data_IF_102422614497
#
_entry.id   IF_102422614497
#
_cell.length_a   1.000
_cell.length_b   1.000
_cell.length_c   1.000
_cell.angle_alpha   90.00
_cell.angle_beta   90.00
_cell.angle_gamma   90.00
#
_symmetry.space_group_name_H-M   'P 1'
#
loop_
_entity.id
_entity.type
_entity.pdbx_description
1 polymer ?
#
# COMPACT_ATOMS: atom_id res chain seq x y z
N UNK A 1 -13.13 1.45 -1.12
CA UNK A 1 -12.76 0.72 -2.17
C UNK A 1 -11.89 -0.09 -2.04
N UNK A 2 -12.01 -1.46 -2.57
CA UNK A 2 -11.13 -2.38 -2.31
C UNK A 2 -10.28 -2.67 -3.56
N UNK A 3 -9.29 -2.37 -3.55
CA UNK A 3 -7.98 -2.93 -4.43
C UNK A 3 -7.06 -4.48 -3.94
N UNK A 4 -7.55 -5.09 -4.42
CA UNK A 4 -6.68 -6.34 -4.52
C UNK A 4 -5.73 -6.54 -6.10
N UNK A 5 -4.47 -6.83 -5.65
CA UNK A 5 -3.16 -6.83 -6.86
C UNK A 5 -3.83 -6.32 -7.68
N UNK A 6 -4.56 -4.99 -8.24
CA UNK A 6 -4.66 -4.41 -9.37
C UNK A 6 -3.98 -3.69 -9.96
N UNK A 7 -2.64 -3.31 -9.33
CA UNK A 7 -1.72 -2.67 -10.24
C UNK A 7 -0.36 -3.67 -10.89
N UNK A 8 -0.84 -5.02 -10.71
CA UNK A 8 0.68 -6.05 -11.03
C UNK A 8 1.36 -5.74 -12.89
N UNK A 9 0.10 -5.16 -13.04
CA UNK A 9 0.46 -5.85 -14.73
C UNK A 9 0.64 -3.80 -15.01
N UNK A 10 0.95 -3.23 -14.31
CA UNK A 10 1.29 -1.64 -15.03
C UNK A 10 3.19 -1.13 -14.33
N UNK A 11 3.96 -0.63 -15.14
CA UNK A 11 4.73 -0.16 -15.19
C UNK A 11 5.26 0.49 -13.74
N UNK A 12 6.57 0.72 -13.37
CA UNK A 12 5.80 1.73 -12.36
C UNK A 12 6.17 3.21 -12.37
N UNK A 13 6.71 3.66 -13.22
CA UNK A 13 6.07 4.99 -13.50
C UNK A 13 4.49 5.04 -13.31
N UNK A 14 3.53 4.58 -14.23
CA UNK A 14 2.33 4.21 -14.49
C UNK A 14 1.33 3.80 -12.78
N UNK A 15 2.12 2.77 -12.71
CA UNK A 15 2.21 2.34 -10.75
C UNK A 15 1.79 3.76 -9.77
N UNK A 16 3.20 4.61 -10.05
CA UNK A 16 3.24 5.96 -8.89
C UNK A 16 2.29 6.65 -9.52
N UNK A 17 1.77 7.16 -10.37
CA UNK A 17 0.46 8.23 -10.96
C UNK A 17 -0.62 7.31 -10.71
N UNK A 18 -1.04 5.95 -10.53
CA UNK A 18 -2.15 5.74 -10.42
C UNK A 18 -2.58 5.98 -9.06
N UNK A 19 -1.64 5.21 -8.17
CA UNK A 19 -1.28 5.72 -6.50
C UNK A 19 -1.50 6.76 -6.19
N UNK A 20 -0.94 8.17 -6.87
CA UNK A 20 -1.55 9.69 -6.66
C UNK A 20 -2.30 9.89 -6.72
N UNK A 21 -3.48 9.81 -7.93
CA UNK A 21 -4.26 10.29 -8.11
C UNK A 21 -5.50 9.37 -7.00
N UNK A 22 -5.21 8.10 -7.08
CA UNK A 22 -6.26 7.05 -5.60
C UNK A 22 -6.01 7.83 -4.60
N UNK A 23 -4.81 8.16 -4.34
CA UNK A 23 -4.51 9.08 -3.01
C UNK A 23 -5.57 10.43 -2.59
N UNK A 24 -4.94 11.12 -3.83
CA UNK A 24 -6.06 12.50 -3.94
C UNK A 24 -7.70 12.30 -3.92
N UNK A 25 -8.33 10.99 -4.89
CA UNK A 25 -9.72 10.99 -4.49
C UNK A 25 -9.68 10.04 -3.14
N UNK A 26 -8.88 9.23 -2.59
CA UNK A 26 -9.45 8.54 -1.57
C UNK A 26 -9.42 9.66 -0.40
N UNK A 27 -9.41 10.91 -0.51
CA UNK A 27 -9.32 11.70 0.60
C UNK A 27 -10.90 11.73 1.36
N UNK A 28 -11.34 11.63 2.55
CA UNK A 28 -12.35 11.42 2.97
C UNK A 28 -12.75 10.26 2.81
N UNK A 29 -12.67 9.00 2.27
CA UNK A 29 -13.19 7.77 1.55
C UNK A 29 -12.20 6.62 2.45
N UNK A 30 -12.43 5.25 2.89
CA UNK A 30 -11.49 4.13 3.12
C UNK A 30 -11.26 3.53 2.00
N UNK A 31 -9.68 3.49 1.55
CA UNK A 31 -9.01 2.54 0.40
C UNK A 31 -8.54 1.41 1.28
N UNK A 32 -8.53 0.45 0.29
CA UNK A 32 -7.78 -0.69 1.18
C UNK A 32 -6.87 -1.52 0.21
N UNK A 33 -5.88 -1.37 -0.61
CA UNK A 33 -4.80 -1.88 -1.08
C UNK A 33 -4.20 -3.40 -0.35
N UNK A 34 -4.29 -4.28 -1.25
CA UNK A 34 -3.53 -5.34 -0.92
C UNK A 34 -2.69 -5.03 -2.32
N UNK A 35 -1.27 -5.33 -2.20
CA UNK A 35 -0.21 -5.01 -2.73
C UNK A 35 0.94 -6.21 -2.16
N UNK A 36 2.14 -6.78 -3.37
CA UNK A 36 3.12 -7.60 -3.03
C UNK A 36 4.21 -6.83 -3.28
N UNK A 37 4.23 -5.33 -3.30
CA UNK A 37 4.80 -4.45 -3.84
C UNK A 37 5.08 -3.23 -2.89
N UNK A 38 6.50 -3.12 -2.54
CA UNK A 38 6.76 -2.01 -1.57
C UNK A 38 6.08 -0.19 -2.16
N UNK A 39 5.96 -0.22 -3.59
CA UNK A 39 5.74 1.14 -4.19
C UNK A 39 4.45 1.75 -3.48
N UNK A 40 3.37 0.76 -3.61
CA UNK A 40 1.97 1.30 -2.63
C UNK A 40 2.22 1.80 -1.14
N UNK A 41 3.23 1.10 -0.47
CA UNK A 41 3.17 1.14 1.04
C UNK A 41 3.62 2.19 0.97
N UNK A 42 4.60 3.10 0.50
CA UNK A 42 4.96 3.97 1.44
C UNK A 42 3.54 5.34 1.27
N UNK A 43 2.73 5.75 0.68
CA UNK A 43 1.55 6.37 0.73
C UNK A 43 0.68 6.05 1.85
N UNK A 44 0.40 4.68 2.46
CA UNK A 44 -0.65 4.25 3.13
C UNK A 44 -0.39 4.83 4.54
N UNK A 45 -1.37 5.18 5.03
CA UNK A 45 -1.73 5.52 6.33
C UNK A 45 -1.65 4.14 7.46
N UNK A 46 -1.76 2.91 7.01
CA UNK A 46 -1.51 1.74 8.09
C UNK A 46 -1.85 0.71 7.09
N UNK A 47 -0.33 -0.08 7.61
CA UNK A 47 -0.29 -1.04 7.18
C UNK A 47 -0.18 -2.48 7.79
N UNK A 48 -1.12 -2.99 7.35
CA UNK A 48 -1.07 -4.68 8.12
C UNK A 48 -0.41 -5.76 7.24
N UNK A 49 0.48 -6.71 8.05
CA UNK A 49 1.29 -7.67 7.59
C UNK A 49 0.50 -8.83 7.92
N UNK A 50 -0.44 -9.31 6.72
CA UNK A 50 -0.70 -10.96 6.93
C UNK A 50 0.53 -12.12 7.13
N UNK A 51 0.53 -12.95 8.11
CA UNK A 51 0.72 -14.25 7.90
C UNK A 51 -0.01 -15.41 8.42
N UNK A 52 0.20 -16.56 7.63
CA UNK A 52 -0.64 -17.51 8.17
C UNK A 52 -2.19 -17.33 8.70
N UNK A 53 -3.17 -16.30 8.30
CA UNK A 53 -4.03 -15.86 8.24
C UNK A 53 -4.21 -14.98 9.57
N UNK A 54 -2.93 -14.66 10.52
CA UNK A 54 -3.19 -13.45 11.17
C UNK A 54 -2.43 -12.36 11.08
N UNK A 55 -2.65 -11.14 11.81
CA UNK A 55 -2.10 -9.90 11.51
C UNK A 55 -0.72 -9.80 12.28
N UNK A 56 0.42 -10.29 11.63
CA UNK A 56 2.18 -10.53 11.94
C UNK A 56 2.28 -9.16 12.66
N UNK A 57 2.07 -7.97 11.80
CA UNK A 57 2.81 -6.65 11.91
C UNK A 57 1.56 -5.83 11.69
N UNK A 58 1.44 -4.37 12.16
CA UNK A 58 0.23 -3.15 12.10
C UNK A 58 1.17 -2.23 12.38
N UNK A 59 0.98 -1.19 11.41
CA UNK A 59 1.79 0.16 11.45
C UNK A 59 1.68 1.10 10.46
N UNK A 60 2.72 2.13 10.70
CA UNK A 60 2.88 3.44 9.27
C UNK A 60 3.99 2.36 8.79
N UNK A 61 4.24 3.10 7.59
CA UNK A 61 5.28 2.54 6.56
C UNK A 61 7.07 2.92 7.65
N UNK A 62 6.94 3.88 8.28
CA UNK A 62 8.43 3.74 8.60
C UNK A 62 8.40 3.41 10.42
N UNK A 63 7.70 2.62 10.62
CA UNK A 63 7.55 1.64 11.86
C UNK A 63 7.99 0.54 11.27
N UNK A 64 7.46 -0.13 10.45
CA UNK A 64 7.70 -1.70 10.11
C UNK A 64 8.99 -1.58 8.66
N UNK A 65 9.22 -0.58 8.19
CA UNK A 65 10.84 -0.75 7.18
C UNK A 65 11.37 -0.05 7.84
N UNK A 66 12.82 -0.59 8.36
CA UNK A 66 13.88 -0.22 9.36
C UNK A 66 14.11 0.76 8.02
N UNK A 67 15.54 2.11 7.87
CA UNK A 67 16.29 2.51 7.23
C UNK A 67 17.00 1.30 6.87
N UNK A 68 16.87 1.73 5.53
CA UNK A 68 18.18 0.88 4.61
C UNK A 68 19.46 1.41 4.93
N UNK A 69 19.91 0.27 5.34
CA UNK A 69 21.91 0.41 5.92
C UNK A 69 22.25 -0.44 4.87
#
# INVERSE_FOLDING_TARGET
>A
MILDSALFAVGDRTERRILQSLRQWGKGRTLILCTHRLSGLRYANEILVLQEGRIAQQGAYAALVPPAG
#
